data_IF_662415081030
#
_entry.id   IF_662415081030
#
_cell.length_a   1.000
_cell.length_b   1.000
_cell.length_c   1.000
_cell.angle_alpha   90.00
_cell.angle_beta   90.00
_cell.angle_gamma   90.00
#
_symmetry.space_group_name_H-M   'P 1'
#
loop_
_entity.id
_entity.type
_entity.pdbx_description
1 polymer ?
#
# COMPACT_ATOMS: atom_id res chain seq x y z
N UNK A 1 7.51 -10.43 -5.88
CA UNK A 1 8.11 -9.36 -5.90
C UNK A 1 7.68 -8.11 -6.63
N UNK A 2 6.57 -8.03 -7.18
CA UNK A 2 5.24 -6.91 -7.32
C UNK A 2 5.52 -6.16 -5.99
N UNK A 3 5.01 -6.99 -5.12
CA UNK A 3 4.50 -6.31 -3.93
C UNK A 3 5.25 -5.34 -3.39
N UNK A 4 6.90 -5.97 -3.39
CA UNK A 4 8.14 -5.40 -2.88
C UNK A 4 8.01 -4.30 -3.31
N UNK A 5 8.32 -4.34 -4.98
CA UNK A 5 8.55 -2.74 -5.94
C UNK A 5 7.05 -2.24 -5.31
N UNK A 6 5.77 -2.44 -5.17
CA UNK A 6 4.91 -1.78 -4.72
C UNK A 6 5.21 -0.93 -2.97
N UNK A 7 5.61 -1.91 -2.50
CA UNK A 7 5.76 -0.52 -1.15
C UNK A 7 6.68 0.35 -0.85
N UNK A 8 7.57 -0.02 -1.77
CA UNK A 8 8.88 1.28 -2.02
C UNK A 8 8.11 2.32 -2.36
N UNK A 9 7.10 2.44 -3.55
CA UNK A 9 6.03 3.36 -4.13
C UNK A 9 5.16 4.28 -2.97
N UNK A 10 4.29 3.01 -1.83
CA UNK A 10 3.72 3.47 -1.07
C UNK A 10 4.40 4.30 0.07
N UNK A 11 5.70 3.86 0.20
CA UNK A 11 6.51 3.96 1.63
C UNK A 11 7.26 5.86 1.90
N UNK A 12 7.58 5.54 0.54
CA UNK A 12 8.30 6.92 -0.32
C UNK A 12 7.64 7.71 0.59
N UNK A 13 8.43 9.15 1.58
CA UNK A 13 8.29 9.98 1.68
C UNK A 13 7.70 11.54 1.04
N UNK A 14 8.47 11.49 -0.28
CA UNK A 14 8.61 11.94 -1.50
C UNK A 14 8.43 11.74 -2.39
N UNK A 15 7.02 11.49 -2.57
CA UNK A 15 6.51 11.43 -3.59
C UNK A 15 5.83 11.77 -4.56
N UNK A 16 5.84 11.61 -5.83
CA UNK A 16 6.11 12.25 -6.88
C UNK A 16 4.68 12.53 -7.36
N UNK A 17 3.96 13.36 -7.65
CA UNK A 17 2.62 14.19 -7.15
C UNK A 17 1.53 13.11 -7.71
N UNK A 18 2.02 12.73 -9.52
CA UNK A 18 1.47 11.33 -10.24
C UNK A 18 1.34 9.92 -9.35
N UNK A 19 2.19 9.77 -8.76
CA UNK A 19 2.40 8.41 -7.96
C UNK A 19 1.40 8.66 -6.66
N UNK A 20 1.31 9.98 -6.01
CA UNK A 20 0.50 10.20 -4.96
C UNK A 20 -1.17 10.53 -5.50
N UNK A 21 -1.76 11.16 -5.97
CA UNK A 21 -2.84 11.07 -7.04
C UNK A 21 -2.77 9.87 -7.51
N UNK A 22 -2.27 8.51 -7.99
CA UNK A 22 -2.77 7.72 -8.79
C UNK A 22 -2.94 6.63 -7.33
N UNK A 23 -2.34 6.34 -6.00
CA UNK A 23 -2.44 6.47 -5.08
C UNK A 23 -3.67 6.66 -4.38
N UNK A 24 -4.49 7.57 -3.86
CA UNK A 24 -5.46 8.65 -3.73
C UNK A 24 -6.40 7.89 -4.83
N UNK A 25 -6.90 8.19 -5.67
CA UNK A 25 -8.01 8.21 -6.46
C UNK A 25 -8.17 6.14 -6.56
N UNK A 26 -7.56 5.68 -6.33
CA UNK A 26 -7.39 3.85 -6.03
C UNK A 26 -7.62 3.60 -4.29
N UNK A 27 -7.46 4.49 -3.69
CA UNK A 27 -7.11 4.25 -1.97
C UNK A 27 -8.60 3.49 -1.93
N UNK A 28 -9.89 3.48 -1.69
CA UNK A 28 -10.89 2.24 -1.54
C UNK A 28 -10.60 0.87 -2.24
N UNK A 29 -9.98 1.05 -3.57
CA UNK A 29 -9.74 -0.40 -4.50
C UNK A 29 -8.26 -1.00 -3.31
N UNK A 30 -7.22 -0.12 -3.12
CA UNK A 30 -6.24 -0.64 -2.83
C UNK A 30 -6.31 -1.19 -1.38
N UNK A 31 -7.04 -0.72 -0.43
CA UNK A 31 -7.45 -1.44 0.89
C UNK A 31 -8.48 -2.44 1.03
N UNK A 32 -9.27 -2.71 -0.41
CA UNK A 32 -9.99 -3.83 -0.34
C UNK A 32 -9.47 -5.18 -1.01
N UNK A 33 -8.53 -4.68 -1.42
CA UNK A 33 -7.70 -6.02 -2.36
C UNK A 33 -6.47 -6.10 -1.31
N UNK A 34 -5.29 -5.43 -1.05
CA UNK A 34 -4.87 -5.25 0.02
C UNK A 34 -5.07 -6.39 1.46
N UNK A 35 -6.12 -6.22 1.84
CA UNK A 35 -7.39 -7.32 3.18
C UNK A 35 -7.36 -8.58 2.60
N UNK A 36 -7.62 -8.47 1.49
CA UNK A 36 -7.77 -10.07 0.86
C UNK A 36 -6.43 -10.41 0.17
N UNK A 37 -5.57 -9.96 -0.02
CA UNK A 37 -4.04 -10.10 -0.62
C UNK A 37 -3.01 -10.78 0.11
N UNK A 38 -2.75 -12.35 -0.29
CA UNK A 38 -2.39 -13.51 0.50
C UNK A 38 -2.29 -13.93 1.52
N UNK A 39 -3.39 -13.68 2.27
CA UNK A 39 -3.85 -13.92 3.74
C UNK A 39 -3.23 -15.21 4.37
N UNK A 40 -3.18 -15.96 3.20
CA UNK A 40 -2.78 -18.03 3.70
C UNK A 40 -1.52 -18.12 3.79
N UNK A 41 -0.80 -17.22 3.78
CA UNK A 41 0.39 -17.11 4.08
C UNK A 41 0.87 -16.83 5.29
N UNK A 42 1.97 -17.83 5.91
CA UNK A 42 2.39 -17.88 6.97
C UNK A 42 3.68 -17.20 7.40
N UNK A 43 3.66 -15.96 6.59
CA UNK A 43 5.07 -15.22 6.64
C UNK A 43 4.70 -14.01 7.39
N UNK A 44 5.37 -14.12 8.72
CA UNK A 44 4.83 -12.99 9.55
C UNK A 44 5.15 -11.71 9.35
N UNK A 45 6.48 -11.43 8.35
CA UNK A 45 7.21 -10.33 7.75
C UNK A 45 6.20 -9.45 6.76
N UNK A 46 6.34 -10.31 6.00
CA UNK A 46 4.72 -10.26 4.89
C UNK A 46 3.91 -9.74 5.73
N UNK A 47 3.35 -10.24 6.48
CA UNK A 47 2.07 -9.49 7.36
C UNK A 47 2.01 -8.25 8.14
N UNK A 48 3.08 -7.68 8.31
CA UNK A 48 3.48 -6.75 9.02
C UNK A 48 3.99 -5.74 7.72
N UNK A 49 4.22 -6.08 6.82
CA UNK A 49 4.62 -5.33 5.54
C UNK A 49 3.46 -4.77 4.73
N UNK A 50 2.54 -5.63 4.53
CA UNK A 50 1.19 -5.37 4.07
C UNK A 50 0.39 -4.82 4.85
N UNK A 51 0.36 -4.72 6.58
CA UNK A 51 -0.27 -3.63 7.45
C UNK A 51 0.36 -2.31 7.20
N UNK A 52 1.53 -2.45 7.22
CA UNK A 52 2.37 -0.96 6.64
C UNK A 52 1.58 -0.24 5.64
N UNK A 53 1.71 -0.73 3.99
CA UNK A 53 1.44 -0.06 3.17
C UNK A 53 -0.46 -0.10 3.28
N UNK A 54 -0.78 -0.86 4.21
CA UNK A 54 -2.36 -0.72 4.32
C UNK A 54 -2.35 0.76 4.80
N UNK A 55 -2.19 0.53 6.11
CA UNK A 55 -2.05 1.89 6.87
C UNK A 55 -1.70 3.42 6.61
N UNK A 56 -0.59 3.50 5.26
CA UNK A 56 0.55 4.22 4.89
C UNK A 56 -0.78 4.78 3.53
N UNK A 57 -1.85 4.05 2.93
CA UNK A 57 -2.60 4.41 2.11
C UNK A 57 -3.91 4.51 2.46
N UNK A 58 -4.35 4.28 3.77
CA UNK A 58 -5.46 5.00 4.88
C UNK A 58 -5.02 6.06 4.96
N UNK A 59 -3.69 6.45 5.48
CA UNK A 59 -3.14 8.33 5.78
C UNK A 59 -2.99 9.41 4.34
N UNK A 60 -3.25 8.64 3.34
CA UNK A 60 -3.40 9.25 2.13
C UNK A 60 -4.67 10.63 2.23
N UNK A 61 -4.14 11.65 2.10
CA UNK A 61 -5.17 13.03 1.90
C UNK A 61 -4.97 14.16 0.67
N UNK A 62 -5.88 14.31 0.31
CA UNK A 62 -5.45 15.57 -0.89
C UNK A 62 -4.16 16.71 -0.20
N UNK A 63 -3.47 17.13 -1.39
CA UNK A 63 -2.57 18.01 -0.64
C UNK A 63 -3.07 19.26 -0.95
#
# INVERSE_FOLDING_TARGET
QAFHVFKIYVANPNKGAAVHDLLLRNKERLQAFLAAFQNDRADEQFAEEKRFVMDEIARLEPR
#
